data_IF_426918360271
#
_entry.id   IF_426918360271
#
_cell.length_a   1.000
_cell.length_b   1.000
_cell.length_c   1.000
_cell.angle_alpha   90.00
_cell.angle_beta   90.00
_cell.angle_gamma   90.00
#
_symmetry.space_group_name_H-M   'P 1'
#
loop_
_entity.id
_entity.type
_entity.pdbx_description
1 polymer ?
#
# COMPACT_ATOMS: atom_id res chain seq x y z
N UNK A 1 55.03 -37.04 -18.60
CA UNK A 1 54.14 -37.45 -18.48
C UNK A 1 54.21 -37.49 -16.45
N UNK A 2 55.15 -37.49 -15.96
CA UNK A 2 55.34 -37.08 -14.51
C UNK A 2 55.43 -36.38 -13.83
N UNK A 3 55.51 -35.17 -15.05
CA UNK A 3 55.56 -33.61 -14.63
C UNK A 3 54.21 -33.11 -14.77
N UNK A 4 53.64 -33.71 -15.57
CA UNK A 4 52.06 -33.22 -15.36
C UNK A 4 51.22 -33.51 -14.05
N UNK A 5 51.44 -34.89 -13.85
CA UNK A 5 51.18 -34.83 -12.33
C UNK A 5 51.26 -34.45 -11.10
N UNK A 6 52.42 -34.00 -11.12
CA UNK A 6 52.75 -33.95 -9.84
C UNK A 6 52.14 -31.86 -9.79
N UNK A 7 52.44 -31.29 -11.28
CA UNK A 7 51.36 -29.98 -10.80
C UNK A 7 50.02 -30.39 -10.84
N UNK A 8 49.29 -31.21 -11.54
CA UNK A 8 47.53 -31.43 -11.15
C UNK A 8 47.59 -31.89 -9.41
N UNK A 9 48.38 -32.90 -8.68
CA UNK A 9 48.28 -33.19 -7.30
C UNK A 9 48.53 -31.56 -6.63
N UNK A 10 49.40 -30.88 -6.96
CA UNK A 10 49.80 -29.29 -5.95
C UNK A 10 48.37 -28.44 -6.69
N UNK A 11 47.65 -28.44 -7.92
CA UNK A 11 46.50 -27.64 -7.53
C UNK A 11 45.08 -28.34 -6.92
N UNK A 12 45.39 -29.44 -7.03
CA UNK A 12 44.14 -30.05 -6.23
C UNK A 12 44.06 -29.65 -4.92
N UNK A 13 45.61 -29.41 -3.96
CA UNK A 13 45.96 -29.93 -2.73
C UNK A 13 45.57 -27.83 -2.80
N UNK A 14 45.82 -27.22 -3.35
CA UNK A 14 45.55 -25.69 -3.25
C UNK A 14 43.94 -25.18 -3.39
N UNK A 15 42.77 -26.11 -3.99
CA UNK A 15 41.20 -25.80 -4.06
C UNK A 15 40.41 -26.21 -2.52
N UNK A 16 41.39 -27.51 -1.74
CA UNK A 16 41.09 -27.89 -0.77
C UNK A 16 40.61 -26.61 0.89
N UNK A 17 41.23 -25.52 0.74
CA UNK A 17 41.66 -24.41 1.57
C UNK A 17 41.04 -23.39 1.61
N UNK A 18 40.00 -23.50 0.83
CA UNK A 18 38.50 -22.05 1.29
C UNK A 18 37.72 -22.80 1.56
N UNK A 19 37.05 -23.87 2.42
CA UNK A 19 36.59 -24.03 3.14
C UNK A 19 35.83 -23.21 4.58
N UNK A 20 35.84 -21.66 4.07
CA UNK A 20 35.15 -21.26 5.71
C UNK A 20 34.19 -21.64 5.87
N UNK A 21 34.41 -22.85 6.86
CA UNK A 21 33.26 -23.11 7.77
C UNK A 21 32.66 -21.87 8.76
N UNK A 22 31.82 -20.74 8.07
CA UNK A 22 30.79 -20.17 9.11
C UNK A 22 29.93 -20.33 8.17
N UNK A 23 29.10 -20.88 7.65
CA UNK A 23 27.94 -21.33 7.66
C UNK A 23 26.98 -21.20 9.19
N UNK A 24 26.17 -20.23 9.66
CA UNK A 24 25.74 -20.17 10.76
C UNK A 24 24.64 -21.12 10.87
N UNK A 25 24.98 -22.55 11.51
CA UNK A 25 24.08 -22.96 12.06
C UNK A 25 22.74 -22.38 12.35
N UNK A 26 21.67 -22.64 11.40
CA UNK A 26 20.12 -22.16 12.24
C UNK A 26 19.79 -22.53 13.33
N UNK A 27 20.40 -21.54 14.52
CA UNK A 27 20.01 -21.66 16.03
C UNK A 27 18.64 -22.26 15.87
N UNK A 28 17.95 -22.80 16.55
CA UNK A 28 16.53 -23.64 16.69
C UNK A 28 15.99 -22.55 18.10
N UNK A 29 16.86 -21.80 18.95
CA UNK A 29 16.59 -21.16 19.73
C UNK A 29 16.60 -19.44 19.06
N UNK A 30 16.49 -19.41 18.07
CA UNK A 30 16.70 -17.88 18.33
C UNK A 30 16.16 -17.08 19.80
N UNK A 31 16.39 -15.75 20.33
CA UNK A 31 16.27 -15.51 21.22
C UNK A 31 14.50 -15.11 21.42
N UNK A 32 13.80 -15.43 22.37
CA UNK A 32 12.49 -15.44 22.52
C UNK A 32 12.46 -13.57 22.75
N UNK A 33 11.93 -13.28 22.03
CA UNK A 33 11.53 -11.68 22.44
C UNK A 33 10.53 -11.13 23.35
N UNK A 34 10.90 -11.84 24.77
CA UNK A 34 9.83 -11.56 25.99
C UNK A 34 9.51 -9.66 26.04
N UNK A 35 8.92 -9.27 25.17
CA UNK A 35 8.19 -7.88 25.45
C UNK A 35 9.18 -6.85 24.40
N UNK A 36 7.91 -5.82 24.24
CA UNK A 36 8.18 -4.99 23.57
C UNK A 36 9.17 -3.71 24.24
N UNK A 37 10.02 -4.15 25.17
CA UNK A 37 11.21 -3.24 25.15
C UNK A 37 12.58 -3.36 24.91
N UNK A 38 12.94 -4.12 24.46
CA UNK A 38 14.31 -4.76 23.86
C UNK A 38 14.61 -4.40 22.22
N UNK A 39 13.97 -3.56 21.58
CA UNK A 39 14.43 -3.36 20.81
C UNK A 39 15.79 -1.93 20.68
N UNK A 40 16.78 -2.01 19.97
CA UNK A 40 17.69 -0.82 19.72
C UNK A 40 17.16 -0.12 19.11
N UNK A 41 16.75 1.39 19.81
CA UNK A 41 16.22 1.92 18.96
C UNK A 41 17.59 3.21 18.63
N UNK A 42 17.46 2.84 16.92
CA UNK A 42 18.87 3.57 16.80
C UNK A 42 17.81 5.28 15.83
N UNK A 43 18.36 6.45 16.35
CA UNK A 43 17.84 7.72 15.85
C UNK A 43 19.06 8.14 14.99
N UNK A 44 18.39 8.49 13.69
CA UNK A 44 19.13 8.95 12.84
C UNK A 44 18.29 10.56 12.65
N UNK A 45 19.92 11.40 12.76
CA UNK A 45 19.84 12.72 12.54
C UNK A 45 19.61 13.55 11.46
N UNK A 46 19.29 13.78 10.15
CA UNK A 46 19.74 14.07 9.40
C UNK A 46 19.40 15.62 9.38
N UNK A 47 20.71 16.05 9.36
CA UNK A 47 21.36 17.57 8.59
C UNK A 47 21.02 18.05 7.67
N UNK A 48 19.84 19.28 7.83
CA UNK A 48 19.96 20.34 6.57
C UNK A 48 20.67 21.18 6.53
N UNK A 49 21.72 21.18 5.83
CA UNK A 49 22.39 22.22 5.50
C UNK A 49 22.36 23.71 5.01
N UNK A 50 21.86 24.74 5.63
CA UNK A 50 21.28 25.70 4.78
C UNK A 50 22.62 26.30 4.19
N UNK A 51 22.29 26.22 2.74
CA UNK A 51 22.98 27.11 1.89
C UNK A 51 23.01 29.08 2.19
N UNK A 52 23.95 29.31 2.78
CA UNK A 52 23.45 30.61 3.09
C UNK A 52 24.52 31.42 1.81
N UNK A 53 23.89 32.74 1.30
CA UNK A 53 24.72 33.85 0.23
C UNK A 53 25.78 34.43 1.05
N UNK A 54 26.88 34.77 0.39
CA UNK A 54 27.70 35.72 0.50
C UNK A 54 27.39 37.26 1.39
N UNK A 55 28.73 37.43 2.28
CA UNK A 55 29.20 38.87 2.02
C UNK A 55 29.73 39.09 3.17
N UNK A 56 31.60 39.69 2.41
CA UNK A 56 31.96 40.30 3.81
C UNK A 56 31.70 41.56 3.95
N UNK A 57 31.99 41.73 5.59
CA UNK A 57 33.00 43.13 6.06
C UNK A 57 33.52 43.25 7.44
N UNK A 58 34.69 43.06 7.83
CA UNK A 58 35.35 43.41 8.98
C UNK A 58 34.83 44.36 9.80
N UNK A 59 34.33 44.48 10.86
CA UNK A 59 34.43 45.74 11.60
C UNK A 59 35.30 45.69 13.07
N UNK A 60 36.12 46.70 12.61
CA UNK A 60 36.67 47.43 13.50
C UNK A 60 36.07 47.30 15.36
N UNK A 61 37.49 46.41 16.47
CA UNK A 61 37.08 46.38 17.80
C UNK A 61 36.95 47.77 18.60
N UNK A 62 35.87 48.02 18.61
CA UNK A 62 36.09 48.97 20.04
C UNK A 62 35.79 48.21 21.35
N UNK A 63 36.40 48.05 22.47
CA UNK A 63 36.48 47.79 23.65
C UNK A 63 35.55 48.60 24.30
N UNK A 64 34.13 47.78 24.62
CA UNK A 64 33.26 48.94 25.45
C UNK A 64 33.43 48.00 27.08
N UNK A 65 33.77 48.42 27.87
CA UNK A 65 33.48 47.79 29.37
C UNK A 65 31.76 48.05 29.79
N UNK A 66 31.27 47.19 29.88
CA UNK A 66 29.93 47.21 30.38
C UNK A 66 29.90 45.74 31.28
N UNK A 67 29.41 46.35 32.58
CA UNK A 67 28.74 45.32 33.59
C UNK A 67 27.81 44.58 33.07
N UNK A 68 27.73 42.74 33.70
CA UNK A 68 26.58 42.32 33.22
C UNK A 68 25.58 42.44 34.73
N UNK A 69 24.33 42.81 33.17
CA UNK A 69 23.06 42.88 33.61
C UNK A 69 22.87 41.47 34.42
N UNK A 70 21.89 41.18 35.72
CA UNK A 70 21.48 39.95 36.13
C UNK A 70 20.54 39.12 34.69
N UNK A 71 21.07 38.24 34.64
CA UNK A 71 20.26 36.97 34.00
C UNK A 71 19.12 36.92 34.29
N UNK A 72 17.77 36.95 33.84
CA UNK A 72 16.71 36.47 34.62
C UNK A 72 16.41 35.12 34.50
N UNK A 73 15.39 34.25 35.29
CA UNK A 73 16.17 32.76 35.65
C UNK A 73 14.66 32.17 35.28
N UNK A 74 15.37 31.29 34.45
CA UNK A 74 15.01 30.62 32.97
C UNK A 74 13.80 30.27 33.45
N UNK A 75 12.62 30.18 32.66
CA UNK A 75 11.10 29.43 33.30
C UNK A 75 11.36 27.86 33.33
N UNK A 76 10.81 27.23 34.09
CA UNK A 76 10.95 26.09 34.74
C UNK A 76 9.69 25.79 33.54
N UNK A 77 9.95 24.26 33.28
CA UNK A 77 9.70 23.74 32.26
C UNK A 77 8.34 23.04 32.54
N UNK A 78 7.02 22.94 32.21
CA UNK A 78 5.94 22.97 32.57
C UNK A 78 5.45 21.47 32.19
N UNK A 79 5.21 20.55 32.67
CA UNK A 79 5.11 19.24 32.23
C UNK A 79 3.96 19.08 31.46
N UNK A 80 4.00 18.78 30.03
CA UNK A 80 2.65 19.00 29.34
C UNK A 80 2.17 17.48 28.89
N UNK A 81 1.23 17.19 29.54
CA UNK A 81 1.01 15.88 29.76
C UNK A 81 0.97 15.41 27.90
N UNK A 82 1.63 14.53 27.45
CA UNK A 82 1.14 14.08 26.21
C UNK A 82 0.54 12.90 26.36
N UNK A 83 -0.85 12.61 25.61
CA UNK A 83 -1.48 11.58 25.57
C UNK A 83 -0.65 10.59 24.09
N UNK A 84 -0.75 9.15 24.74
CA UNK A 84 -0.13 8.62 23.59
C UNK A 84 -1.42 7.61 23.89
N UNK A 85 -1.72 7.04 22.15
CA UNK A 85 -2.81 6.12 21.76
C UNK A 85 -2.15 5.15 21.55
N UNK A 86 -2.16 3.96 22.21
CA UNK A 86 -1.87 2.07 21.94
C UNK A 86 -2.66 2.07 20.31
N UNK A 87 -2.72 1.27 19.77
CA UNK A 87 -3.02 0.82 18.45
C UNK A 87 -3.20 -0.86 18.78
N UNK A 88 -3.87 -1.60 19.31
CA UNK A 88 -4.46 -2.85 19.77
C UNK A 88 -4.09 -3.59 18.27
N UNK A 89 -3.04 -4.42 18.02
CA UNK A 89 -3.76 -5.92 16.88
C UNK A 89 -3.53 -6.79 17.25
N UNK A 90 -4.84 -7.48 17.18
CA UNK A 90 -5.48 -8.78 17.84
C UNK A 90 -6.43 -8.78 17.33
N UNK A 91 -7.25 -10.52 17.37
CA UNK A 91 -8.41 -10.57 17.28
C UNK A 91 -9.20 -10.55 18.20
N UNK A 92 -10.53 -9.86 17.99
CA UNK A 92 -11.85 -9.58 18.31
C UNK A 92 -12.43 -10.70 19.29
N UNK A 93 -11.77 -10.80 20.96
CA UNK A 93 -13.09 -11.73 21.68
C UNK A 93 -14.34 -11.05 22.10
N UNK A 94 -15.20 -12.06 21.47
CA UNK A 94 -16.74 -11.78 21.86
C UNK A 94 -16.93 -11.68 22.73
N UNK A 95 -16.95 -11.04 23.83
CA UNK A 95 -17.20 -11.60 25.10
C UNK A 95 -18.92 -10.96 24.92
N UNK A 96 -20.20 -11.86 25.41
CA UNK A 96 -21.29 -11.82 25.36
C UNK A 96 -22.50 -11.29 26.34
N UNK A 97 -22.87 -10.02 25.49
CA UNK A 97 -23.44 -8.94 26.36
C UNK A 97 -24.56 -9.37 27.44
N UNK A 98 -24.61 -9.43 28.53
CA UNK A 98 -25.65 -9.57 29.60
C UNK A 98 -26.74 -8.30 29.22
N UNK A 99 -27.74 -8.99 29.27
CA UNK A 99 -29.42 -8.47 29.39
C UNK A 99 -29.85 -7.17 29.83
N UNK A 100 -29.78 -6.24 29.23
CA UNK A 100 -30.44 -4.91 29.72
C UNK A 100 -30.80 -4.21 28.44
N UNK A 101 -32.44 -4.13 28.36
CA UNK A 101 -33.30 -3.62 26.99
C UNK A 101 -32.79 -2.05 26.79
N UNK A 102 -32.30 -1.77 26.16
CA UNK A 102 -31.99 -0.24 25.75
C UNK A 102 -32.20 -0.58 23.99
N UNK A 103 -33.37 0.11 24.27
CA UNK A 103 -33.88 0.55 22.58
C UNK A 103 -33.38 1.78 22.16
N UNK A 104 -32.78 1.81 20.93
CA UNK A 104 -31.71 2.65 19.89
C UNK A 104 -32.52 4.37 20.18
N UNK A 105 -32.08 5.22 20.50
CA UNK A 105 -32.85 6.59 20.34
C UNK A 105 -31.98 7.60 19.36
N UNK A 106 -32.76 7.44 18.12
CA UNK A 106 -32.20 8.52 17.28
C UNK A 106 -31.00 10.10 17.73
N UNK A 107 -30.82 10.39 17.05
CA UNK A 107 -29.43 11.34 17.68
C UNK A 107 -30.64 12.63 17.03
N UNK A 108 -31.17 13.39 18.31
CA UNK A 108 -32.42 14.73 17.86
C UNK A 108 -31.88 15.42 19.57
N UNK A 109 -31.20 16.36 19.36
CA UNK A 109 -31.34 17.19 20.15
C UNK A 109 -31.96 17.41 21.31
N UNK A 110 -31.69 16.75 22.62
CA UNK A 110 -32.32 17.79 23.96
C UNK A 110 -31.26 17.73 24.98
N UNK A 111 -31.41 19.44 25.28
CA UNK A 111 -30.14 19.59 26.37
C UNK A 111 -30.59 19.12 27.95
N UNK A 112 -30.22 18.40 28.47
CA UNK A 112 -30.28 18.11 29.96
C UNK A 112 -31.09 16.96 30.44
N UNK A 113 -30.54 15.78 30.14
CA UNK A 113 -30.72 14.66 30.57
C UNK A 113 -29.81 14.35 31.66
N UNK A 114 -30.33 14.18 32.86
CA UNK A 114 -29.32 13.70 34.06
C UNK A 114 -30.00 12.33 33.97
N UNK A 115 -29.22 11.31 34.16
CA UNK A 115 -29.19 10.09 34.61
C UNK A 115 -28.85 10.39 36.29
N UNK A 116 -29.73 9.65 37.24
CA UNK A 116 -29.98 9.61 38.48
C UNK A 116 -28.93 8.29 38.97
N UNK A 117 -27.39 8.35 39.12
CA UNK A 117 -27.17 7.45 40.19
C UNK A 117 -27.82 7.04 41.32
N UNK A 118 -28.28 5.94 41.66
CA UNK A 118 -28.20 5.66 43.10
C UNK A 118 -26.93 4.76 43.49
N UNK A 119 -26.51 5.68 44.46
CA UNK A 119 -25.20 5.03 45.43
C UNK A 119 -25.52 4.79 46.83
N UNK A 120 -25.30 3.50 47.66
CA UNK A 120 -25.68 3.63 48.76
C UNK A 120 -25.33 4.67 49.81
N UNK A 121 -25.83 4.69 50.95
CA UNK A 121 -26.10 6.08 51.99
C UNK A 121 -25.05 5.70 52.89
N UNK A 122 -24.55 6.96 53.64
CA UNK A 122 -24.45 8.35 53.29
C UNK A 122 -22.94 9.28 54.27
N UNK A 123 -22.63 9.62 52.85
CA UNK A 123 -21.37 10.75 53.09
C UNK A 123 -21.32 11.94 52.12
N UNK A 124 -21.94 12.71 51.60
CA UNK A 124 -22.11 13.62 50.70
C UNK A 124 -20.89 14.46 50.63
N UNK A 125 -19.70 14.44 50.03
CA UNK A 125 -18.70 14.98 49.46
C UNK A 125 -18.71 15.68 48.21
N UNK A 126 -19.39 17.20 48.03
CA UNK A 126 -18.81 17.44 47.09
C UNK A 126 -17.72 17.05 46.50
N UNK A 127 -16.97 16.66 45.48
CA UNK A 127 -16.03 16.64 44.72
C UNK A 127 -16.37 17.52 43.59
N UNK A 128 -15.82 18.57 43.39
CA UNK A 128 -15.64 19.15 41.73
C UNK A 128 -15.34 18.47 40.92
N UNK A 129 -16.19 18.06 39.75
CA UNK A 129 -16.04 17.23 39.28
C UNK A 129 -15.27 18.22 37.92
N UNK A 130 -13.95 17.77 37.23
CA UNK A 130 -13.30 19.07 36.42
C UNK A 130 -14.12 18.65 35.10
N UNK A 131 -13.40 19.42 34.03
CA UNK A 131 -14.24 19.07 32.96
C UNK A 131 -13.93 17.73 32.24
N UNK A 132 -15.20 17.23 31.84
CA UNK A 132 -14.89 15.87 31.12
C UNK A 132 -14.48 16.28 30.19
N UNK A 133 -13.04 15.53 29.36
CA UNK A 133 -12.47 14.97 28.65
C UNK A 133 -13.65 14.19 27.73
N UNK A 134 -13.89 15.04 26.76
CA UNK A 134 -14.81 14.87 25.53
C UNK A 134 -14.17 13.55 25.01
N UNK A 135 -15.13 12.32 24.81
CA UNK A 135 -14.77 11.52 24.04
C UNK A 135 -14.30 11.40 23.08
N UNK A 136 -13.16 10.68 22.50
CA UNK A 136 -12.49 10.93 21.04
C UNK A 136 -14.04 9.89 20.30
N UNK A 137 -14.48 11.26 19.20
CA UNK A 137 -15.40 11.30 18.30
C UNK A 137 -14.68 10.45 17.43
N UNK A 138 -14.84 8.98 17.12
CA UNK A 138 -13.89 8.05 15.62
C UNK A 138 -14.79 9.26 14.38
N UNK A 139 -13.85 9.95 14.06
CA UNK A 139 -14.02 10.64 12.82
C UNK A 139 -14.54 9.58 11.76
N UNK A 140 -16.14 9.63 11.48
CA UNK A 140 -16.45 8.90 10.30
C UNK A 140 -15.35 9.77 9.18
N UNK A 141 -14.68 8.53 8.22
CA UNK A 141 -14.15 9.40 7.27
C UNK A 141 -14.85 10.04 6.53
N UNK A 142 -14.14 11.54 6.17
CA UNK A 142 -14.65 12.62 5.39
C UNK A 142 -14.96 12.02 4.36
N UNK A 143 -15.32 12.97 3.07
CA UNK A 143 -14.91 12.77 1.73
C UNK A 143 -13.47 13.14 1.57
N UNK A 144 -13.27 12.08 0.65
CA UNK A 144 -11.33 12.52 0.22
C UNK A 144 -10.98 13.54 -0.38
N UNK A 145 -10.91 14.95 0.19
CA UNK A 145 -10.48 16.45 -0.26
C UNK A 145 -9.05 16.33 -0.96
N UNK A 146 -9.54 16.03 -2.18
CA UNK A 146 -8.26 15.63 -3.02
C UNK A 146 -7.77 16.86 -3.63
N UNK A 147 -6.28 17.08 -3.67
CA UNK A 147 -5.61 18.58 -4.24
C UNK A 147 -5.87 18.57 -6.07
N UNK A 148 -5.75 17.21 -6.10
CA UNK A 148 -6.15 17.03 -7.78
C UNK A 148 -7.90 16.01 -7.74
N UNK A 149 -8.45 16.01 -8.78
CA UNK A 149 -9.88 15.99 -8.82
C UNK A 149 -9.56 14.45 -10.01
N UNK A 150 -10.78 13.42 -9.70
CA UNK A 150 -10.52 12.61 -10.76
C UNK A 150 -10.76 13.05 -12.36
N UNK A 151 -10.41 12.52 -12.96
CA UNK A 151 -10.84 12.70 -14.06
C UNK A 151 -12.72 12.73 -14.47
N UNK A 152 -13.13 13.50 -15.51
CA UNK A 152 -14.89 13.41 -15.60
C UNK A 152 -14.78 11.71 -16.06
N UNK A 153 -13.82 11.08 -17.00
CA UNK A 153 -14.22 9.75 -17.01
C UNK A 153 -14.24 8.47 -16.02
N UNK A 154 -14.09 9.18 -14.92
CA UNK A 154 -13.81 8.41 -13.53
C UNK A 154 -14.23 8.90 -12.36
N UNK A 155 -15.16 10.21 -12.27
CA UNK A 155 -15.59 10.65 -11.20
C UNK A 155 -16.90 10.09 -10.63
N UNK A 156 -17.48 9.56 -11.27
CA UNK A 156 -18.80 8.95 -11.02
C UNK A 156 -17.98 7.58 -9.88
N UNK A 157 -17.62 6.74 -10.86
CA UNK A 157 -16.77 5.60 -10.14
C UNK A 157 -15.86 5.80 -8.83
N UNK A 158 -15.30 6.68 -8.80
CA UNK A 158 -14.16 7.34 -7.61
C UNK A 158 -15.05 7.68 -6.69
N UNK A 159 -16.01 8.72 -7.32
CA UNK A 159 -17.15 9.37 -6.24
C UNK A 159 -18.46 8.33 -5.72
N UNK A 160 -18.32 7.55 -6.02
CA UNK A 160 -19.55 6.27 -5.57
C UNK A 160 -19.53 5.65 -4.27
N UNK A 161 -18.04 5.07 -4.12
CA UNK A 161 -17.64 4.24 -3.57
C UNK A 161 -16.16 4.67 -2.18
N UNK A 162 -16.90 5.09 -1.13
CA UNK A 162 -15.82 5.75 -0.17
C UNK A 162 -14.62 4.42 0.16
N UNK A 163 -15.16 3.48 0.29
CA UNK A 163 -13.51 2.24 0.03
C UNK A 163 -13.27 2.26 -0.79
N UNK A 164 -13.37 2.50 -1.85
CA UNK A 164 -12.51 2.37 -3.16
C UNK A 164 -11.63 4.13 -3.19
N UNK A 165 -12.68 4.77 -2.52
CA UNK A 165 -11.65 5.85 -2.31
C UNK A 165 -10.74 6.00 -1.12
N UNK A 166 -10.66 4.98 -0.11
CA UNK A 166 -9.52 4.76 0.63
C UNK A 166 -8.57 3.91 0.24
N UNK A 167 -8.93 2.95 -0.89
CA UNK A 167 -8.05 1.90 -0.76
C UNK A 167 -7.35 2.58 -2.04
N UNK A 168 -7.71 3.48 -3.26
CA UNK A 168 -6.82 4.44 -4.06
C UNK A 168 -6.46 5.46 -3.39
N UNK A 169 -6.59 6.30 -2.73
CA UNK A 169 -6.06 7.30 -2.25
C UNK A 169 -6.35 8.19 -3.05
N UNK A 170 -6.01 9.76 -3.28
CA UNK A 170 -5.96 10.36 -4.22
C UNK A 170 -5.20 10.25 -5.52
N UNK A 171 -5.80 11.00 -6.69
CA UNK A 171 -5.67 11.39 -7.80
C UNK A 171 -4.06 11.80 -7.95
N UNK A 172 -3.14 11.38 -8.46
CA UNK A 172 -1.32 11.93 -8.62
C UNK A 172 -1.51 13.18 -9.17
N UNK A 173 -2.45 12.72 -10.69
CA UNK A 173 -2.66 13.40 -11.94
C UNK A 173 -3.65 13.75 -12.38
N UNK A 174 -3.92 14.77 -14.02
CA UNK A 174 -5.14 14.56 -14.50
C UNK A 174 -5.66 13.38 -15.44
N UNK A 175 -5.10 12.15 -15.39
CA UNK A 175 -4.73 11.42 -15.90
C UNK A 175 -4.42 11.94 -17.94
N UNK A 176 -4.31 10.70 -18.57
CA UNK A 176 -3.95 10.52 -19.97
C UNK A 176 -4.55 9.73 -20.66
N UNK A 177 -4.91 10.17 -22.13
CA UNK A 177 -5.47 9.03 -23.35
C UNK A 177 -4.29 8.31 -23.82
N UNK A 178 -4.58 7.32 -24.34
CA UNK A 178 -3.77 6.47 -24.35
C UNK A 178 -4.09 4.91 -25.13
N UNK A 179 -3.47 4.32 -26.45
CA UNK A 179 -4.04 3.45 -26.98
C UNK A 179 -3.81 1.90 -25.85
N UNK A 180 -4.54 1.43 -25.54
CA UNK A 180 -4.91 -0.18 -25.12
C UNK A 180 -4.97 -1.05 -26.02
N UNK A 181 -5.03 -2.20 -25.76
CA UNK A 181 -5.71 -3.49 -26.58
C UNK A 181 -5.83 -4.70 -25.35
N UNK A 182 -7.37 -4.75 -25.60
CA UNK A 182 -8.28 -5.94 -24.63
C UNK A 182 -7.86 -7.01 -25.53
N UNK A 183 -8.14 -8.26 -24.56
CA UNK A 183 -8.47 -9.44 -24.97
C UNK A 183 -9.58 -10.49 -24.15
N UNK A 184 -10.39 -10.92 -24.43
CA UNK A 184 -11.47 -11.16 -23.07
C UNK A 184 -11.43 -12.57 -23.18
N UNK A 185 -11.60 -13.62 -21.96
CA UNK A 185 -11.09 -14.46 -21.91
C UNK A 185 -12.46 -15.53 -21.18
N UNK A 186 -12.61 -16.78 -20.65
CA UNK A 186 -13.60 -17.16 -20.30
C UNK A 186 -14.31 -16.52 -18.83
N UNK A 187 -13.00 -16.30 -18.14
CA UNK A 187 -12.99 -16.06 -16.94
C UNK A 187 -12.15 -14.90 -16.22
N UNK A 188 -12.01 -13.95 -17.85
CA UNK A 188 -11.01 -12.98 -17.33
C UNK A 188 -10.92 -12.04 -18.76
N UNK A 189 -9.97 -10.91 -17.99
CA UNK A 189 -9.62 -10.17 -19.62
C UNK A 189 -8.22 -9.70 -19.09
N UNK A 190 -7.76 -9.68 -20.53
CA UNK A 190 -6.11 -9.34 -20.73
C UNK A 190 -6.06 -7.90 -20.99
N UNK A 191 -5.53 -6.74 -20.23
CA UNK A 191 -5.44 -5.40 -21.18
C UNK A 191 -3.90 -5.24 -21.32
N UNK A 192 -3.60 -4.99 -22.72
CA UNK A 192 -1.90 -4.02 -22.75
C UNK A 192 -1.66 -2.98 -23.12
N UNK A 193 -0.75 -2.80 -22.54
CA UNK A 193 -0.45 -1.04 -22.32
C UNK A 193 0.75 -0.81 -23.30
N UNK A 194 0.92 0.48 -23.86
CA UNK A 194 1.80 0.62 -25.01
C UNK A 194 3.31 0.72 -24.36
N UNK A 195 3.46 0.60 -23.17
CA UNK A 195 4.89 0.78 -22.15
C UNK A 195 4.99 -0.97 -21.35
N UNK A 196 4.83 -1.81 -22.96
CA UNK A 196 4.84 -3.49 -22.48
C UNK A 196 4.12 -4.33 -21.35
N UNK A 197 3.44 -3.41 -20.46
CA UNK A 197 2.61 -4.08 -19.65
C UNK A 197 1.25 -5.07 -19.74
N UNK A 198 0.82 -6.43 -19.14
CA UNK A 198 0.01 -6.86 -19.55
C UNK A 198 -0.45 -6.74 -17.91
N UNK A 199 -2.09 -6.80 -18.03
CA UNK A 199 -3.12 -6.55 -16.52
C UNK A 199 -3.65 -7.67 -17.04
N UNK A 200 -3.99 -8.84 -16.62
CA UNK A 200 -5.22 -10.04 -16.51
C UNK A 200 -5.88 -9.72 -15.23
N UNK A 201 -6.70 -9.96 -15.77
CA UNK A 201 -7.74 -10.03 -14.67
C UNK A 201 -8.46 -11.08 -14.38
N UNK A 202 -9.12 -11.67 -13.32
CA UNK A 202 -9.46 -12.89 -13.07
C UNK A 202 -10.56 -12.35 -12.10
N UNK A 203 -11.73 -12.66 -13.19
CA UNK A 203 -13.11 -12.44 -12.24
C UNK A 203 -13.78 -12.68 -11.04
N UNK A 204 -13.55 -13.68 -11.16
CA UNK A 204 -13.81 -14.31 -9.41
C UNK A 204 -13.89 -14.06 -8.13
N UNK A 205 -11.89 -14.00 -7.76
CA UNK A 205 -11.68 -13.22 -6.94
C UNK A 205 -11.32 -11.78 -7.02
N UNK A 206 -11.61 -11.11 -7.99
CA UNK A 206 -11.32 -9.68 -8.42
C UNK A 206 -9.70 -9.69 -8.01
N UNK A 207 -8.83 -10.16 -8.91
CA UNK A 207 -7.48 -10.40 -8.30
C UNK A 207 -7.14 -10.01 -10.03
N UNK A 208 -5.77 -9.29 -10.23
CA UNK A 208 -5.29 -9.17 -11.34
C UNK A 208 -3.85 -9.43 -11.14
N UNK A 209 -2.97 -9.66 -12.71
CA UNK A 209 -1.98 -9.85 -12.87
C UNK A 209 -1.03 -9.04 -13.28
N UNK A 210 0.38 -8.61 -13.25
CA UNK A 210 1.02 -7.41 -13.76
C UNK A 210 1.96 -8.50 -14.68
N UNK A 211 2.46 -8.21 -16.10
CA UNK A 211 2.91 -9.79 -16.69
C UNK A 211 3.69 -8.39 -17.31
N UNK A 212 4.82 -8.50 -17.66
CA UNK A 212 5.78 -7.92 -18.72
C UNK A 212 5.46 -8.62 -20.13
N UNK A 213 4.57 -7.83 -21.18
CA UNK A 213 5.34 -8.63 -22.32
C UNK A 213 6.63 -8.34 -23.06
N UNK A 214 7.01 -9.81 -22.98
CA UNK A 214 8.06 -10.45 -22.98
C UNK A 214 8.39 -10.73 -24.98
N UNK A 215 7.12 -10.86 -25.51
CA UNK A 215 6.90 -11.47 -27.05
C UNK A 215 7.96 -10.27 -27.90
N UNK A 216 8.83 -10.82 -28.83
CA UNK A 216 9.16 -10.27 -29.40
C UNK A 216 9.06 -10.75 -31.03
N UNK A 217 8.78 -9.74 -32.15
CA UNK A 217 8.93 -10.20 -33.66
C UNK A 217 9.82 -11.18 -33.85
N UNK A 218 9.31 -12.09 -34.39
CA UNK A 218 9.86 -13.34 -35.07
C UNK A 218 9.93 -14.59 -34.16
N UNK A 219 9.20 -14.36 -32.55
CA UNK A 219 9.11 -15.17 -31.85
C UNK A 219 7.69 -16.17 -32.52
N UNK A 220 7.57 -17.06 -31.98
CA UNK A 220 5.75 -17.66 -32.30
C UNK A 220 4.85 -17.39 -31.74
N UNK A 221 3.88 -17.00 -32.52
CA UNK A 221 2.80 -16.29 -32.12
C UNK A 221 1.95 -17.28 -31.45
N UNK A 222 1.71 -18.36 -31.67
CA UNK A 222 1.20 -19.24 -30.56
C UNK A 222 1.95 -20.46 -30.62
N UNK A 223 1.34 -21.35 -29.54
CA UNK A 223 2.11 -23.03 -29.39
C UNK A 223 1.03 -24.11 -29.96
N UNK A 224 1.75 -24.88 -30.88
CA UNK A 224 0.57 -26.20 -31.76
C UNK A 224 0.40 -27.09 -29.95
N UNK A 225 1.08 -26.67 -28.92
CA UNK A 225 0.62 -27.95 -27.68
C UNK A 225 -0.81 -27.49 -27.26
N UNK A 226 -1.02 -26.43 -27.36
CA UNK A 226 -2.64 -25.76 -26.61
C UNK A 226 -3.31 -25.10 -27.90
N UNK A 227 -3.99 -26.58 -28.37
CA UNK A 227 -5.42 -26.24 -29.19
C UNK A 227 -6.14 -26.10 -27.94
N UNK A 228 -7.37 -25.38 -28.57
CA UNK A 228 -8.29 -24.90 -27.82
C UNK A 228 -9.70 -26.23 -27.69
N UNK A 229 -10.32 -26.45 -26.53
CA UNK A 229 -11.17 -27.27 -26.41
C UNK A 229 -12.57 -27.52 -27.26
N UNK A 230 -12.90 -25.88 -27.37
CA UNK A 230 -14.11 -25.37 -28.73
C UNK A 230 -13.94 -24.73 -29.16
N UNK A 231 -14.96 -24.41 -30.43
CA UNK A 231 -14.24 -23.96 -31.50
C UNK A 231 -14.62 -22.21 -31.25
N UNK A 232 -15.48 -21.87 -30.39
CA UNK A 232 -15.56 -20.42 -29.84
C UNK A 232 -14.45 -19.93 -28.98
N UNK A 233 -13.69 -21.09 -28.70
CA UNK A 233 -12.41 -20.45 -27.74
C UNK A 233 -10.99 -20.62 -28.97
N UNK A 234 -9.81 -20.03 -28.18
CA UNK A 234 -8.91 -19.91 -29.20
C UNK A 234 -7.41 -19.71 -27.93
N UNK A 235 -6.39 -20.31 -28.46
CA UNK A 235 -5.35 -19.54 -28.16
C UNK A 235 -4.87 -17.71 -28.11
N UNK A 236 -4.88 -17.38 -26.81
CA UNK A 236 -4.50 -16.10 -27.17
C UNK A 236 -2.96 -15.76 -28.03
N UNK A 237 -2.76 -14.89 -28.71
CA UNK A 237 -1.45 -15.26 -29.66
C UNK A 237 -0.43 -14.08 -28.98
N UNK A 238 0.72 -13.90 -29.68
CA UNK A 238 1.63 -13.06 -29.39
C UNK A 238 2.02 -12.50 -27.80
N UNK A 239 1.84 -11.33 -27.05
CA UNK A 239 2.18 -10.79 -25.89
C UNK A 239 1.06 -11.57 -25.35
N UNK A 240 -0.08 -11.30 -25.22
CA UNK A 240 -1.27 -12.33 -24.48
C UNK A 240 -0.80 -13.72 -24.46
N UNK A 241 -0.39 -14.42 -26.03
CA UNK A 241 -0.04 -16.04 -25.20
C UNK A 241 0.70 -16.00 -25.25
N UNK A 242 2.31 -15.13 -24.93
CA UNK A 242 3.27 -15.61 -24.35
C UNK A 242 2.69 -15.70 -22.96
N UNK A 243 2.89 -14.57 -22.41
CA UNK A 243 1.88 -14.26 -21.04
C UNK A 243 1.13 -15.65 -20.78
N UNK A 244 0.04 -15.91 -20.87
CA UNK A 244 -0.43 -17.06 -20.88
C UNK A 244 -0.04 -18.29 -20.96
N UNK A 245 0.55 -18.51 -22.05
CA UNK A 245 1.44 -20.01 -21.96
C UNK A 245 2.51 -19.94 -21.24
N UNK A 246 3.30 -19.19 -20.83
CA UNK A 246 4.26 -19.01 -19.60
C UNK A 246 3.90 -19.41 -18.43
N UNK A 247 2.70 -19.07 -18.43
CA UNK A 247 2.53 -18.66 -16.34
C UNK A 247 1.07 -19.35 -16.63
N UNK A 248 1.57 -20.92 -16.08
CA UNK A 248 0.00 -21.76 -16.13
C UNK A 248 -0.90 -21.58 -14.64
N UNK A 249 0.04 -20.70 -13.45
CA UNK A 249 -1.02 -20.34 -12.72
C UNK A 249 -2.50 -19.19 -13.33
N UNK A 250 -1.80 -17.95 -13.81
CA UNK A 250 -2.62 -17.18 -15.16
C UNK A 250 -3.63 -17.87 -15.70
N UNK A 251 -3.26 -18.54 -16.71
CA UNK A 251 -3.68 -19.85 -17.96
C UNK A 251 -5.11 -20.65 -17.12
N UNK A 252 -4.58 -21.03 -16.14
CA UNK A 252 -5.67 -21.43 -15.17
C UNK A 252 -7.18 -20.69 -14.62
N UNK A 253 -6.37 -19.42 -13.85
CA UNK A 253 -7.52 -19.04 -13.64
C UNK A 253 -8.43 -18.06 -14.15
N UNK A 254 -7.85 -17.60 -15.73
CA UNK A 254 -8.67 -16.97 -16.59
C UNK A 254 -9.44 -17.79 -17.87
N UNK A 255 -8.61 -19.31 -18.02
CA UNK A 255 -9.24 -20.19 -18.69
C UNK A 255 -8.77 -19.00 -20.60
N UNK A 256 -9.04 -19.80 -21.32
CA UNK A 256 -8.95 -19.63 -23.17
C UNK A 256 -9.48 -18.12 -23.31
N UNK A 257 -8.92 -17.74 -24.35
CA UNK A 257 -9.05 -16.53 -24.80
C UNK A 257 -10.81 -16.55 -26.02
N UNK A 258 -11.92 -15.77 -25.57
CA UNK A 258 -12.97 -15.62 -26.26
C UNK A 258 -13.83 -15.23 -27.48
N UNK A 259 -12.49 -14.14 -27.69
CA UNK A 259 -12.32 -13.36 -29.01
C UNK A 259 -11.12 -12.81 -29.16
N UNK A 260 -10.94 -12.46 -30.28
CA UNK A 260 -9.20 -11.65 -30.64
C UNK A 260 -9.06 -10.56 -29.68
N UNK A 261 -7.58 -9.79 -29.94
CA UNK A 261 -7.42 -8.70 -29.23
C UNK A 261 -7.91 -7.70 -30.45
N UNK A 262 -8.47 -6.57 -29.56
CA UNK A 262 -8.85 -5.42 -29.76
C UNK A 262 -8.28 -4.07 -29.39
N UNK A 263 -8.00 -3.56 -30.11
CA UNK A 263 -7.39 -2.09 -30.49
C UNK A 263 -8.25 -0.87 -29.49
N UNK A 264 -8.37 -0.03 -28.61
CA UNK A 264 -9.15 0.82 -28.30
C UNK A 264 -8.17 1.91 -27.72
N UNK A 265 -9.10 2.98 -27.65
CA UNK A 265 -8.52 4.59 -27.11
C UNK A 265 -9.15 4.24 -25.75
N UNK A 266 -8.17 4.45 -24.66
CA UNK A 266 -8.51 4.59 -23.26
C UNK A 266 -8.28 5.63 -22.49
N UNK A 267 -8.46 5.94 -21.35
CA UNK A 267 -8.33 7.19 -20.80
C UNK A 267 -7.18 6.61 -19.26
N UNK A 268 -6.41 6.75 -19.10
CA UNK A 268 -6.05 6.13 -17.55
C UNK A 268 -5.74 7.43 -16.33
N UNK A 269 -5.84 6.97 -15.56
CA UNK A 269 -5.51 8.75 -14.22
C UNK A 269 -4.62 7.45 -12.88
N UNK A 270 -3.51 7.78 -12.84
CA UNK A 270 -2.72 7.20 -11.51
C UNK A 270 -3.26 8.12 -10.26
N UNK A 271 -3.27 7.14 -9.30
CA UNK A 271 -3.95 7.32 -7.97
C UNK A 271 -2.62 6.92 -6.69
N UNK A 272 -2.86 7.70 -6.05
CA UNK A 272 -1.96 7.56 -4.57
C UNK A 272 -1.73 6.11 -4.31
N UNK A 273 -2.28 5.05 -4.46
CA UNK A 273 -2.27 3.69 -4.10
C UNK A 273 -2.93 2.51 -5.51
N UNK A 274 -3.07 2.94 -6.43
CA UNK A 274 -3.33 2.92 -7.45
C UNK A 274 -3.61 3.72 -9.19
N UNK A 275 -4.46 2.91 -10.09
CA UNK A 275 -4.83 3.38 -11.32
C UNK A 275 -6.34 3.00 -11.39
N UNK A 276 -6.75 4.12 -12.38
CA UNK A 276 -8.11 3.35 -13.17
C UNK A 276 -8.01 3.38 -14.80
N UNK A 277 -8.34 2.88 -15.33
CA UNK A 277 -8.91 2.81 -16.93
C UNK A 277 -9.98 2.63 -17.27
N UNK A 278 -10.73 3.12 -18.71
CA UNK A 278 -11.55 3.01 -19.27
C UNK A 278 -11.06 1.83 -20.09
N UNK A 279 -12.03 0.42 -19.84
CA UNK A 279 -12.00 -0.73 -20.11
C UNK A 279 -13.12 -0.19 -21.88
N UNK A 280 -12.91 -1.03 -22.95
CA UNK A 280 -12.72 -1.16 -23.96
C UNK A 280 -14.19 -1.76 -24.40
N UNK A 281 -14.91 -1.67 -23.17
CA UNK A 281 -16.94 -1.77 -22.87
C UNK A 281 -17.32 -0.76 -22.73
N UNK A 282 -16.48 0.28 -21.86
CA UNK A 282 -16.10 2.15 -21.95
C UNK A 282 -17.09 2.09 -20.02
N UNK A 283 -16.96 1.17 -19.53
CA UNK A 283 -16.72 0.83 -18.23
C UNK A 283 -15.33 0.98 -17.47
N UNK A 284 -15.58 1.29 -16.16
CA UNK A 284 -14.36 1.86 -15.30
C UNK A 284 -13.79 0.49 -14.37
N UNK A 285 -12.50 0.24 -14.52
CA UNK A 285 -11.96 -0.56 -13.82
C UNK A 285 -10.88 0.03 -13.10
N UNK A 286 -10.81 0.39 -11.62
CA UNK A 286 -9.94 0.56 -11.04
C UNK A 286 -8.86 -0.52 -10.11
N UNK A 287 -7.87 -0.36 -10.15
CA UNK A 287 -6.47 -1.15 -9.60
C UNK A 287 -5.94 -0.93 -8.56
N UNK A 288 -5.75 -1.72 -7.29
CA UNK A 288 -5.01 -1.28 -6.38
C UNK A 288 -3.88 -2.67 -5.68
N UNK A 289 -2.83 -2.23 -6.28
CA UNK A 289 -1.53 -3.13 -6.16
C UNK A 289 -1.39 -3.50 -4.54
N UNK A 290 -1.22 -5.17 -4.75
CA UNK A 290 -1.32 -5.32 -3.15
C UNK A 290 0.34 -5.89 -3.39
N UNK A 291 0.89 -6.20 -4.32
CA UNK A 291 2.57 -6.88 -4.26
C UNK A 291 2.80 -6.03 -6.12
N UNK A 292 4.22 -6.33 -6.36
CA UNK A 292 4.96 -6.13 -7.64
C UNK A 292 4.15 -6.29 -8.94
N UNK A 293 3.74 -7.03 -8.53
CA UNK A 293 2.95 -8.48 -9.57
C UNK A 293 1.45 -8.48 -9.85
N UNK A 294 1.33 -7.75 -9.01
CA UNK A 294 -0.36 -7.79 -9.32
C UNK A 294 -1.12 -7.52 -7.84
N UNK A 295 -2.65 -7.24 -7.77
CA UNK A 295 -3.23 -6.78 -6.92
C UNK A 295 -4.91 -7.48 -6.64
N UNK A 296 -5.61 -6.20 -6.24
CA UNK A 296 -6.96 -6.42 -6.50
C UNK A 296 -7.91 -5.27 -7.69
N UNK A 297 -8.74 -5.16 -8.08
CA UNK A 297 -9.05 -4.66 -9.05
C UNK A 297 -10.58 -4.30 -8.71
N UNK A 298 -11.56 -3.18 -9.09
CA UNK A 298 -12.89 -2.98 -8.82
C UNK A 298 -13.06 -2.86 -10.51
N UNK A 299 -14.55 -3.28 -10.63
CA UNK A 299 -14.88 -3.35 -12.56
C UNK A 299 -15.95 -4.20 -12.67
N UNK A 300 -16.90 -4.01 -13.89
CA UNK A 300 -17.02 -2.99 -14.37
C UNK A 300 -17.41 -1.92 -13.45
N UNK A 301 -17.18 -0.86 -13.00
CA UNK A 301 -18.02 0.55 -12.68
C UNK A 301 -18.33 1.22 -13.96
N UNK A 302 -19.54 2.01 -13.33
CA UNK A 302 -20.15 2.75 -14.62
C UNK A 302 -19.16 4.32 -14.43
N UNK A 303 -19.22 4.78 -15.09
CA UNK A 303 -17.88 5.82 -15.57
C UNK A 303 -18.55 7.11 -15.09
#
# INVERSE_FOLDING_TARGET
>A
MKKFALIMIAVVLALAACTDNNNPTPEADGPILAGVNDMPKMLITVQFTATSPVADQLPTATIDLSFPTETPEPPEPTSTPTPYVGVYVGPQSSGTPLAGNVTPIAPGNLPGATVPVFLGAPTAQTIPIGPVLTTPTFAVAGPVNCPIQPNASFINAYGRDPNLQQRLGCPRDAGYQLSLVYEPFERGIMFWRDSKEIYALQTQDRRYYRVADTWADGQPESDPAFAPPAENLRQPIRGFGLAWRSNEPLRTSIGWATQGEIPYSSYWQDFERGFMIVGGDGQVYAFVPTDGNGGTFDGPLAP
#
